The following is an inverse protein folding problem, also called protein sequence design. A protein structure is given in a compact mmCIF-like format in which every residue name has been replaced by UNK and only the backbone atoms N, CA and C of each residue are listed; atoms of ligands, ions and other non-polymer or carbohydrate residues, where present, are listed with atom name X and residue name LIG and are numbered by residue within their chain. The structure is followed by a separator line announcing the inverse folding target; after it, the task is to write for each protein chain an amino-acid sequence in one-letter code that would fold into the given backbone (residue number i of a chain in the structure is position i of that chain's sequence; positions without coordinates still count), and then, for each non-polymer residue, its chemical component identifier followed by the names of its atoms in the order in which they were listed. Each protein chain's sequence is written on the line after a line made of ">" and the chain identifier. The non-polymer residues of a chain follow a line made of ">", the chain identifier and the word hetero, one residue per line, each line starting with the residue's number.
data_IF_473627788386
#
_entry.id   IF_473627788386
#
_cell.length_a   1.000
_cell.length_b   1.000
_cell.length_c   1.000
_cell.angle_alpha   90.00
_cell.angle_beta   90.00
_cell.angle_gamma   90.00
#
_symmetry.space_group_name_H-M   'P 1'
#
loop_
_entity.id
_entity.type
_entity.pdbx_description
1 polymer ?
#
# COMPACT_ATOMS: atom_id res chain seq x y z
N UNK A 1 7.83 3.21 -15.64
CA UNK A 1 6.81 2.34 -14.75
C UNK A 1 7.31 3.04 -13.19
N UNK A 2 6.69 3.54 -12.63
CA UNK A 2 7.00 3.72 -10.80
C UNK A 2 6.78 2.85 -10.31
N UNK A 3 7.02 1.44 -10.01
CA UNK A 3 6.70 0.30 -8.98
C UNK A 3 6.23 0.94 -7.65
N UNK A 4 6.62 1.78 -6.96
CA UNK A 4 6.75 2.47 -5.73
C UNK A 4 5.44 3.02 -5.63
N UNK A 5 5.18 3.90 -7.15
CA UNK A 5 3.87 4.64 -6.79
C UNK A 5 2.75 3.63 -6.98
N UNK A 6 2.80 2.51 -7.60
CA UNK A 6 2.02 1.63 -7.98
C UNK A 6 1.56 1.14 -6.44
N UNK A 7 2.46 0.46 -5.49
CA UNK A 7 2.67 0.11 -4.64
C UNK A 7 1.80 1.07 -3.60
N UNK A 8 2.36 2.10 -3.61
CA UNK A 8 1.84 3.37 -2.67
C UNK A 8 0.22 3.37 -3.04
N UNK A 9 -0.08 3.38 -4.11
CA UNK A 9 -2.01 3.30 -4.35
C UNK A 9 -2.63 2.82 -4.11
N UNK A 10 -2.04 1.66 -4.04
CA UNK A 10 -2.41 -0.04 -4.01
C UNK A 10 -2.68 0.31 -2.28
N UNK A 11 -1.45 0.35 -1.33
CA UNK A 11 -1.59 -0.08 -0.32
C UNK A 11 -2.90 1.22 0.39
N UNK A 12 -2.92 2.03 0.08
CA UNK A 12 -3.76 3.22 0.08
C UNK A 12 -5.16 3.05 0.08
N UNK A 13 -5.77 2.25 -1.16
CA UNK A 13 -6.77 1.94 -1.79
C UNK A 13 -7.11 0.64 -0.87
N UNK A 14 -6.69 -0.70 -0.50
CA UNK A 14 -6.86 -1.79 0.08
C UNK A 14 -6.89 -1.03 1.48
N UNK A 15 -6.12 -0.58 2.50
CA UNK A 15 -5.97 -0.53 3.24
C UNK A 15 -7.71 0.51 4.15
N UNK A 16 -8.14 1.19 2.88
CA UNK A 16 -8.86 2.25 2.70
C UNK A 16 -10.33 1.08 2.62
N UNK A 17 -9.92 0.18 1.91
CA UNK A 17 -11.39 -1.20 1.51
C UNK A 17 -11.36 -1.95 3.24
N UNK A 18 -10.58 -1.91 3.74
CA UNK A 18 -10.07 -2.65 5.07
C UNK A 18 -10.70 -1.73 6.14
N UNK A 19 -11.14 -0.49 6.13
CA UNK A 19 -11.69 0.50 7.08
C UNK A 19 -10.35 0.94 8.05
N UNK A 20 -8.91 0.38 7.88
CA UNK A 20 -8.12 0.88 8.93
C UNK A 20 -7.34 2.02 8.42
N UNK A 21 -7.04 2.68 9.67
CA UNK A 21 -6.23 3.78 9.58
C UNK A 21 -5.21 3.62 9.54
N UNK A 22 -4.19 4.34 8.99
CA UNK A 22 -2.35 4.52 8.90
C UNK A 22 -2.52 4.14 10.08
N UNK A 23 -2.69 4.11 11.39
CA UNK A 23 -2.24 4.11 12.75
C UNK A 23 -2.55 2.67 13.12
N UNK A 24 -3.66 2.32 13.02
CA UNK A 24 -4.05 1.10 12.90
C UNK A 24 -2.86 0.03 12.07
N UNK A 25 -3.33 0.27 10.99
CA UNK A 25 -2.12 -0.44 10.14
C UNK A 25 -0.76 -0.54 10.16
N UNK A 26 -0.13 0.20 10.90
CA UNK A 26 1.52 0.56 11.33
C UNK A 26 1.37 -0.32 12.83
N UNK A 27 0.18 -0.09 13.70
CA UNK A 27 0.16 -0.69 14.91
C UNK A 27 0.12 -2.27 14.96
N UNK A 28 -0.90 -2.93 13.75
CA UNK A 28 -0.76 -4.11 13.76
C UNK A 28 0.28 -5.13 12.71
N UNK A 29 0.90 -4.20 12.04
CA UNK A 29 2.12 -4.75 11.15
C UNK A 29 3.53 -4.46 12.21
N UNK A 30 3.43 -3.63 13.33
CA UNK A 30 4.57 -3.34 13.97
C UNK A 30 5.89 -2.77 13.48
N UNK A 31 5.02 -1.79 12.68
CA UNK A 31 5.91 -0.68 12.23
C UNK A 31 5.37 1.06 12.74
N UNK A 32 6.17 1.97 12.16
CA UNK A 32 6.22 2.96 12.73
C UNK A 32 4.75 3.89 11.90
N UNK A 33 3.74 4.25 12.40
CA UNK A 33 2.63 5.39 11.22
C UNK A 33 3.35 6.00 10.64
N UNK A 34 4.33 6.98 10.80
CA UNK A 34 5.30 7.99 9.83
C UNK A 34 5.79 7.37 8.51
N UNK A 35 6.44 5.71 8.71
CA UNK A 35 6.59 5.07 7.65
C UNK A 35 5.82 4.31 6.61
N UNK A 36 3.93 4.60 7.47
CA UNK A 36 3.32 3.73 6.62
C UNK A 36 2.62 5.05 5.95
N UNK A 37 3.00 6.28 6.36
CA UNK A 37 2.43 7.84 5.74
C UNK A 37 3.88 7.85 4.49
N UNK A 38 4.83 7.56 4.89
CA UNK A 38 6.05 7.77 3.88
C UNK A 38 5.47 6.70 2.40
N UNK A 39 5.35 5.12 2.65
CA UNK A 39 4.93 4.32 1.68
C UNK A 39 3.68 5.17 1.03
N UNK A 40 2.70 5.40 1.82
CA UNK A 40 1.48 5.26 0.93
C UNK A 40 1.38 6.99 0.09
N UNK A 41 2.76 7.86 -0.04
CA UNK A 41 2.69 9.05 -0.31
C UNK A 41 4.26 8.50 -1.77
N UNK A 42 4.76 6.93 -1.49
CA UNK A 42 5.86 6.52 -2.67
C UNK A 42 6.82 7.97 -2.22
N UNK A 43 7.47 8.12 -1.61
CA UNK A 43 8.45 9.07 -0.73
C UNK A 43 9.77 8.18 0.13
N UNK A 44 9.46 6.84 -0.08
CA UNK A 44 10.76 5.78 0.63
C UNK A 44 10.64 4.35 -0.38
N UNK A 45 11.33 4.21 0.05
CA UNK A 45 11.42 2.25 -0.55
C UNK A 45 11.49 1.64 0.74
N UNK A 46 10.90 0.41 0.76
CA UNK A 46 10.07 -0.38 1.20
C UNK A 46 11.30 -1.58 0.58
N UNK A 47 10.78 -2.60 2.10
CA UNK A 47 11.45 -3.61 1.91
C UNK A 47 10.25 -4.88 1.50
N UNK A 48 10.75 -6.26 1.46
CA UNK A 48 9.24 -7.17 0.88
C UNK A 48 9.10 -7.86 2.09
N UNK A 49 9.82 -7.80 3.07
CA UNK A 49 9.61 -7.98 4.50
C UNK A 49 8.43 -7.11 4.80
N UNK A 50 8.07 -5.73 4.69
CA UNK A 50 7.78 -5.19 5.45
C UNK A 50 5.89 -5.07 4.62
N UNK A 51 6.04 -5.55 3.05
CA UNK A 51 4.87 -5.73 2.25
C UNK A 51 4.84 -6.72 2.67
N UNK A 52 5.12 -7.83 3.59
CA UNK A 52 4.98 -9.34 3.47
C UNK A 52 3.91 -9.08 5.07
N UNK A 53 4.82 -8.14 6.23
CA UNK A 53 3.76 -7.62 6.99
C UNK A 53 2.15 -7.00 6.86
N UNK A 54 2.41 -6.16 5.60
CA UNK A 54 0.89 -5.64 5.30
C UNK A 54 -0.04 -6.56 4.15
N UNK A 55 0.43 -7.55 3.74
CA UNK A 55 0.02 -8.88 3.01
C UNK A 55 -1.40 -9.24 4.20
N UNK A 56 -0.25 -9.86 5.19
CA UNK A 56 -0.90 -10.52 6.28
C UNK A 56 -1.66 -9.46 7.55
N UNK A 57 -1.69 -8.46 7.19
CA UNK A 57 -2.54 -7.61 8.30
C UNK A 57 -4.26 -7.11 7.40
N UNK A 58 -3.63 -7.01 5.78
CA UNK A 58 -4.65 -7.13 5.28
C UNK A 58 -5.72 -7.59 4.86
N UNK A 59 -4.75 -9.14 4.85
CA UNK A 59 -5.90 -10.86 4.38
C UNK A 59 -5.80 -10.31 2.82
N UNK A 60 -4.72 -9.59 2.05
CA UNK A 60 -4.83 -9.97 0.72
C UNK A 60 -3.85 -10.32 -0.09
N UNK A 61 -3.28 -11.15 -0.91
CA UNK A 61 -2.86 -11.55 -2.04
C UNK A 61 -1.73 -10.63 -2.25
N UNK A 62 0.06 -10.72 -2.33
CA UNK A 62 1.37 -9.82 -2.88
C UNK A 62 0.89 -9.22 -3.76
N UNK A 63 0.21 -10.04 -5.14
CA UNK A 63 0.43 -9.38 -6.32
C UNK A 63 -1.02 -8.21 -6.32
N UNK A 64 -1.76 -8.34 -5.33
CA UNK A 64 -2.55 -6.77 -5.48
C UNK A 64 -1.96 -5.15 -5.23
N UNK A 65 -0.69 -5.69 -4.83
CA UNK A 65 0.27 -4.25 -4.13
C UNK A 65 1.06 -3.50 -5.62
N UNK A 66 0.54 -4.73 -6.53
CA UNK A 66 1.31 -4.40 -7.79
C UNK A 66 0.46 -4.26 -9.13
N UNK A 67 -0.64 -4.92 -9.08
CA UNK A 67 -1.94 -4.40 -9.98
C UNK A 67 -1.86 -3.00 -10.59
N UNK A 68 -1.51 -2.71 -11.86
CA UNK A 68 -1.98 -1.57 -12.33
C UNK A 68 -3.42 -0.71 -12.47
N UNK A 69 -3.46 0.34 -11.91
CA UNK A 69 -5.06 0.94 -12.21
C UNK A 69 -5.20 0.86 -13.73
N UNK A 70 -6.46 0.47 -13.52
CA UNK A 70 -7.01 0.46 -15.34
C UNK A 70 -6.89 1.94 -15.93
N UNK A 71 -6.31 1.72 -17.11
CA UNK A 71 -6.11 2.52 -17.96
C UNK A 71 -7.23 3.87 -18.25
N UNK A 72 -6.88 5.14 -17.55
CA UNK A 72 -8.22 6.04 -18.27
C UNK A 72 -8.11 6.35 -19.04
N UNK A 73 -8.87 5.53 -19.78
CA UNK A 73 -9.22 5.63 -21.67
C UNK A 73 -9.67 7.55 -21.31
N UNK A 74 -9.15 8.27 -21.57
CA UNK A 74 -9.97 9.54 -21.64
C UNK A 74 -10.77 9.89 -22.57
N UNK A 75 -12.26 9.78 -22.25
CA UNK A 75 -13.27 9.90 -23.60
C UNK A 75 -12.75 11.48 -23.71
N UNK A 76 -12.29 11.65 -25.66
CA UNK A 76 -12.48 12.56 -26.20
C UNK A 76 -13.77 13.09 -26.34
#
# INVERSE_FOLDING_TARGET
>A
MDLRHVLATNLRRIRHEKGLSQEALAHEAGVDRAHVSKIERGVTQVGIEIIGKFVDVLGVEPAEFFQLPPKRTRKR
#
